data_IF_774017208033
#
_entry.id   IF_774017208033
#
_cell.length_a   1.000
_cell.length_b   1.000
_cell.length_c   1.000
_cell.angle_alpha   90.00
_cell.angle_beta   90.00
_cell.angle_gamma   90.00
#
_symmetry.space_group_name_H-M   'P 1'
#
loop_
_entity.id
_entity.type
_entity.pdbx_description
1 polymer ?
#
# COMPACT_ATOMS: atom_id res chain seq x y z
N UNK A 1 4.75 -10.72 -19.42
CA UNK A 1 4.49 -10.77 -18.27
C UNK A 1 5.63 -11.17 -17.22
N UNK A 2 6.16 -10.04 -15.68
CA UNK A 2 6.34 -10.33 -14.79
C UNK A 2 6.03 -10.91 -13.60
N UNK A 3 6.08 -11.48 -12.65
CA UNK A 3 5.71 -11.22 -11.68
C UNK A 3 6.07 -11.17 -10.39
N UNK A 4 6.22 -10.79 -9.19
CA UNK A 4 7.13 -10.73 -8.17
C UNK A 4 6.16 -10.35 -6.93
N UNK A 5 6.23 -11.69 -6.34
CA UNK A 5 4.83 -11.58 -4.28
C UNK A 5 6.54 -10.41 -3.42
N UNK A 6 5.72 -9.15 -3.42
CA UNK A 6 5.91 -8.73 -2.02
C UNK A 6 5.48 -7.92 -0.96
N UNK A 7 4.53 -9.72 -0.60
CA UNK A 7 4.80 -9.76 0.61
C UNK A 7 3.19 -8.65 1.17
N UNK A 8 3.18 -9.12 2.58
CA UNK A 8 1.64 -8.12 3.03
C UNK A 8 2.33 -6.36 3.20
N UNK A 9 3.50 -6.31 3.57
CA UNK A 9 4.10 -5.52 4.25
C UNK A 9 5.06 -4.74 3.65
N UNK A 10 5.80 -3.20 3.93
CA UNK A 10 7.08 -3.24 3.99
C UNK A 10 8.49 -4.09 4.58
N UNK A 11 9.20 -4.69 4.01
CA UNK A 11 9.83 -5.61 5.23
C UNK A 11 10.76 -5.49 6.03
N UNK A 12 10.80 -4.53 6.63
CA UNK A 12 11.40 -4.25 8.29
C UNK A 12 10.19 -3.82 8.95
N UNK A 13 8.82 -4.22 8.92
CA UNK A 13 7.31 -4.03 9.58
C UNK A 13 6.50 -5.03 10.17
N UNK A 14 6.45 -5.11 11.68
CA UNK A 14 5.53 -5.84 12.25
C UNK A 14 4.28 -6.38 11.53
N UNK A 15 4.12 -8.36 11.33
CA UNK A 15 2.63 -7.85 11.62
C UNK A 15 1.97 -7.48 12.60
N UNK A 16 0.47 -7.51 12.66
CA UNK A 16 -0.21 -6.97 13.61
C UNK A 16 -0.87 -7.99 14.06
N UNK A 17 -0.81 -9.48 13.47
CA UNK A 17 -1.17 -10.55 13.45
C UNK A 17 -0.69 -11.67 12.91
N UNK A 18 -0.56 -13.20 13.70
CA UNK A 18 0.15 -13.88 12.60
C UNK A 18 -0.83 -15.25 12.26
N UNK A 19 -0.80 -15.63 11.49
CA UNK A 19 -1.72 -16.74 10.54
C UNK A 19 -2.12 -17.60 11.60
N UNK A 20 -3.47 -17.69 11.99
CA UNK A 20 -4.34 -18.62 12.93
C UNK A 20 -4.42 -17.59 14.28
N UNK A 21 -3.99 -16.37 14.33
CA UNK A 21 -4.73 -15.32 15.46
C UNK A 21 -5.85 -14.35 14.92
N UNK A 22 -6.20 -14.64 16.37
CA UNK A 22 -7.67 -13.28 16.14
C UNK A 22 -7.19 -12.09 14.95
N UNK A 23 -8.42 -12.15 14.68
CA UNK A 23 -8.60 -10.74 13.50
C UNK A 23 -7.09 -11.28 12.37
N UNK A 24 -6.75 -12.42 12.25
CA UNK A 24 -5.21 -11.97 11.18
C UNK A 24 -5.96 -12.00 9.93
N UNK A 25 -7.27 -12.36 9.56
CA UNK A 25 -7.61 -11.87 8.02
C UNK A 25 -7.83 -10.61 7.87
N UNK A 26 -8.74 -10.21 8.43
CA UNK A 26 -8.76 -8.56 8.38
C UNK A 26 -7.85 -7.46 8.74
N UNK A 27 -6.39 -7.85 10.04
CA UNK A 27 -5.57 -6.72 9.76
C UNK A 27 -4.40 -7.33 8.89
N UNK A 28 -4.46 -8.23 8.01
CA UNK A 28 -3.58 -9.18 6.76
C UNK A 28 -3.91 -8.17 5.92
N UNK A 29 -5.30 -8.16 4.92
CA UNK A 29 -5.77 -7.37 4.53
C UNK A 29 -5.88 -5.97 4.49
N UNK A 30 -5.74 -5.42 5.53
CA UNK A 30 -5.80 -4.03 6.46
C UNK A 30 -4.21 -3.59 5.69
N UNK A 31 -3.27 -4.74 6.39
CA UNK A 31 -1.84 -3.99 5.54
C UNK A 31 -1.29 -4.53 4.23
N UNK A 32 -2.18 -5.36 3.47
CA UNK A 32 -1.85 -5.40 2.21
C UNK A 32 -2.55 -4.06 1.16
N UNK A 33 -3.72 -3.69 1.66
CA UNK A 33 -4.78 -2.59 1.04
C UNK A 33 -3.79 -1.59 0.92
N UNK A 34 -3.14 -0.98 2.78
CA UNK A 34 -2.47 -0.22 2.68
C UNK A 34 -1.31 0.15 1.93
N UNK A 35 -0.28 -1.37 1.86
CA UNK A 35 0.60 -1.43 1.58
C UNK A 35 0.61 -1.67 -0.16
N UNK A 36 -0.06 -2.03 -0.71
CA UNK A 36 -0.61 -1.51 -2.06
C UNK A 36 -0.91 -0.25 -2.34
N UNK A 37 -1.11 0.73 -1.66
CA UNK A 37 -1.49 2.10 -1.92
C UNK A 37 0.07 3.12 -1.82
N UNK A 38 0.55 2.33 -0.61
CA UNK A 38 1.65 3.16 -0.77
C UNK A 38 2.67 2.58 -2.08
N UNK A 39 2.68 1.00 -2.42
CA UNK A 39 3.49 1.36 -3.27
C UNK A 39 3.20 2.39 -4.98
N UNK A 40 1.77 2.05 -5.07
CA UNK A 40 0.82 3.31 -6.25
C UNK A 40 2.32 4.78 -5.74
N UNK A 41 2.35 5.14 -4.35
CA UNK A 41 3.07 6.48 -4.29
C UNK A 41 4.18 5.87 -4.89
N UNK A 42 4.59 5.15 -4.49
CA UNK A 42 6.71 5.13 -4.16
C UNK A 42 7.25 4.81 -5.93
N UNK A 43 6.05 4.12 -6.35
CA UNK A 43 6.13 4.11 -7.89
C UNK A 43 5.74 5.18 -8.79
N UNK A 44 4.93 6.29 -8.29
CA UNK A 44 4.38 7.75 -8.60
C UNK A 44 3.55 7.07 -9.70
N UNK A 45 2.60 6.59 -8.95
CA UNK A 45 0.92 5.98 -9.91
C UNK A 45 1.59 5.62 -11.35
N UNK A 46 2.12 4.48 -11.52
CA UNK A 46 2.25 3.59 -12.57
C UNK A 46 1.09 3.76 -13.25
N UNK A 47 0.91 4.07 -14.94
CA UNK A 47 -0.10 3.40 -15.64
C UNK A 47 0.09 1.58 -15.48
N UNK A 48 -1.43 1.33 -15.26
CA UNK A 48 -1.64 -0.15 -14.90
C UNK A 48 -1.49 -0.91 -15.93
N UNK A 49 -1.36 -0.51 -17.12
CA UNK A 49 -0.81 -1.60 -18.25
C UNK A 49 0.54 -2.29 -17.84
N UNK A 50 1.60 -1.04 -17.68
CA UNK A 50 2.90 -1.36 -16.96
C UNK A 50 2.99 -2.02 -16.13
N UNK A 51 2.84 -1.41 -15.08
CA UNK A 51 2.89 -1.50 -13.89
C UNK A 51 1.85 -1.49 -12.66
N UNK A 52 1.45 -2.63 -12.11
CA UNK A 52 0.39 -2.45 -10.76
C UNK A 52 0.70 -3.32 -10.42
N UNK A 53 -0.18 -3.22 -8.51
CA UNK A 53 -0.04 -3.88 -7.63
C UNK A 53 -1.36 -4.46 -7.47
N UNK A 54 -1.22 -5.94 -7.07
CA UNK A 54 -2.70 -6.47 -6.31
C UNK A 54 -2.44 -6.94 -5.30
N UNK A 55 -3.29 -6.60 -4.41
CA UNK A 55 -3.48 -8.01 -3.23
C UNK A 55 -4.08 -9.60 -3.69
N UNK A 56 -3.34 -10.29 -3.51
CA UNK A 56 -3.88 -11.98 -3.69
C UNK A 56 -3.90 -12.16 -2.17
N UNK A 57 -4.90 -13.34 -2.69
CA UNK A 57 -5.10 -13.92 -0.99
C UNK A 57 -4.94 -15.92 -1.70
N UNK A 58 -3.77 -15.86 -0.78
CA UNK A 58 -3.93 -17.82 -1.55
C UNK A 58 -4.30 -18.61 -0.16
N UNK A 59 -4.69 -19.87 -0.86
CA UNK A 59 -5.28 -20.81 0.10
C UNK A 59 -4.35 -21.16 1.01
N UNK A 60 -4.36 -21.67 2.03
CA UNK A 60 -3.09 -22.17 3.21
C UNK A 60 -3.98 -23.16 4.42
N UNK A 61 -3.01 -24.14 5.20
CA UNK A 61 -3.53 -24.53 5.91
C UNK A 61 -3.80 -24.32 6.97
N UNK A 62 -3.43 -22.69 7.41
CA UNK A 62 -4.21 -21.45 8.39
C UNK A 62 -5.20 -20.63 7.87
N UNK A 63 -5.87 -20.95 6.81
CA UNK A 63 -6.91 -20.01 5.94
C UNK A 63 -5.67 -19.26 4.87
N UNK A 64 -6.77 -18.35 4.49
CA UNK A 64 -5.88 -17.56 3.56
C UNK A 64 -4.25 -16.80 4.08
N UNK A 65 -3.13 -16.71 3.17
CA UNK A 65 -2.15 -16.04 3.47
C UNK A 65 -2.42 -14.77 2.29
N UNK A 66 -1.93 -13.73 2.51
CA UNK A 66 -2.30 -12.23 1.90
C UNK A 66 -1.41 -11.40 1.10
N UNK A 67 -1.02 -11.22 0.04
CA UNK A 67 0.42 -10.77 -0.50
C UNK A 67 0.21 -9.80 -1.62
N UNK A 68 0.86 -8.73 -1.58
CA UNK A 68 0.93 -7.77 -2.71
C UNK A 68 1.61 -8.13 -3.69
N UNK A 69 1.00 -8.31 -4.68
CA UNK A 69 2.06 -9.16 -6.13
C UNK A 69 2.15 -7.63 -7.22
N UNK A 70 3.67 -7.32 -7.59
CA UNK A 70 3.47 -6.60 -8.51
C UNK A 70 3.54 -7.25 -10.13
N UNK A 71 2.59 -6.97 -11.07
CA UNK A 71 2.46 -7.29 -12.15
C UNK A 71 3.11 -6.16 -13.19
N UNK A 72 4.30 -6.72 -14.43
CA UNK A 72 4.87 -5.70 -14.88
C UNK A 72 4.99 -6.19 -16.56
N UNK A 73 4.77 -5.55 -17.55
CA UNK A 73 4.82 -6.08 -18.77
C UNK A 73 5.48 -4.53 -19.88
N UNK A 74 6.41 -5.17 -20.39
CA UNK A 74 6.91 -4.18 -21.34
C UNK A 74 8.03 -2.99 -20.34
N UNK A 75 7.98 -1.74 -20.68
CA UNK A 75 8.64 -0.38 -20.00
C UNK A 75 8.63 -0.92 -18.09
N UNK A 76 7.23 -1.60 -17.98
CA UNK A 76 6.63 -1.68 -16.50
C UNK A 76 8.31 -2.54 -15.60
N UNK A 77 9.08 -3.20 -16.66
CA UNK A 77 10.23 -3.77 -16.17
C UNK A 77 11.38 -2.59 -15.77
N UNK A 78 11.26 -1.60 -16.10
CA UNK A 78 11.98 -0.17 -15.91
C UNK A 78 11.41 0.98 -14.94
N UNK A 79 10.25 0.80 -14.96
CA UNK A 79 9.17 1.31 -13.64
C UNK A 79 9.58 0.86 -12.37
N UNK A 80 9.42 -0.83 -11.64
CA UNK A 80 9.67 -1.22 -11.09
C UNK A 80 11.29 -1.19 -10.55
N UNK A 81 11.67 -1.20 -9.35
CA UNK A 81 12.91 -1.56 -8.57
C UNK A 81 12.79 -2.23 -7.41
N UNK A 82 13.21 -3.27 -6.75
CA UNK A 82 13.13 -3.68 -5.63
C UNK A 82 13.89 -3.04 -4.48
N UNK A 83 15.10 -2.42 -5.09
CA UNK A 83 15.97 -1.68 -3.52
C UNK A 83 14.66 0.03 -3.52
N UNK A 84 13.99 0.26 -4.40
CA UNK A 84 13.32 1.00 -3.72
C UNK A 84 12.23 1.12 -2.70
N UNK A 85 12.11 0.12 -2.66
CA UNK A 85 10.36 -0.73 -1.31
C UNK A 85 11.30 0.07 -0.54
N UNK A 86 10.43 0.72 0.41
CA UNK A 86 10.52 1.25 1.81
C UNK A 86 10.82 -0.01 2.44
N UNK A 87 11.84 0.41 3.45
CA UNK A 87 11.43 -0.74 4.88
C UNK A 87 10.36 -0.53 5.77
N UNK A 88 10.13 0.88 5.51
CA UNK A 88 8.88 1.19 6.67
C UNK A 88 8.06 2.12 6.56
N UNK A 89 6.56 1.97 7.04
CA UNK A 89 5.66 2.89 6.10
C UNK A 89 5.91 4.35 6.11
N UNK A 90 5.37 4.47 5.21
CA UNK A 90 5.18 6.26 5.07
C UNK A 90 4.26 6.67 5.81
N UNK A 91 3.67 8.38 5.78
CA UNK A 91 3.01 9.06 7.03
C UNK A 91 1.51 8.56 6.39
N UNK A 92 1.61 8.40 5.12
CA UNK A 92 0.03 8.65 4.62
C UNK A 92 -0.35 7.17 5.39
N UNK A 93 0.40 5.74 4.70
CA UNK A 93 -0.06 4.37 5.23
C UNK A 93 -0.47 4.53 6.76
N UNK A 94 0.41 5.34 7.99
CA UNK A 94 0.26 5.16 8.65
C UNK A 94 -1.27 5.83 9.37
N UNK A 95 -1.67 6.47 8.80
CA UNK A 95 -2.69 7.40 8.60
C UNK A 95 -4.07 6.23 8.21
N UNK A 96 -4.05 5.77 7.20
CA UNK A 96 -4.87 4.94 6.62
C UNK A 96 -4.65 3.69 7.91
N UNK A 97 -3.56 2.82 7.96
CA UNK A 97 -3.69 2.01 9.06
C UNK A 97 -4.49 2.10 10.18
N UNK A 98 -3.74 3.37 10.89
CA UNK A 98 -4.74 3.43 12.34
C UNK A 98 -6.34 4.22 12.29
N UNK A 99 -6.66 4.40 10.81
CA UNK A 99 -8.26 4.68 10.25
C UNK A 99 -8.24 3.36 10.38
N UNK A 100 -8.10 2.72 9.24
CA UNK A 100 -8.66 1.13 9.38
C UNK A 100 -8.69 0.17 10.58
N UNK A 101 -8.01 0.29 11.67
CA UNK A 101 -7.83 -0.80 12.51
C UNK A 101 -8.67 0.01 13.49
N UNK A 102 -9.07 1.09 13.71
CA UNK A 102 -9.99 2.03 14.71
C UNK A 102 -11.57 1.53 14.02
N UNK A 103 -11.97 1.76 12.61
CA UNK A 103 -13.00 1.12 12.44
C UNK A 103 -13.17 -0.37 12.32
N UNK A 104 -11.93 -1.31 12.33
CA UNK A 104 -12.07 -2.95 12.62
C UNK A 104 -12.42 -2.80 14.23
N UNK A 105 -12.02 -2.42 15.12
CA UNK A 105 -12.49 -2.18 16.57
C UNK A 105 -13.48 -1.64 16.95
N UNK A 106 -14.16 -0.45 16.29
CA UNK A 106 -15.67 -0.06 16.54
C UNK A 106 -16.75 -0.97 16.13
N UNK A 107 -16.10 -1.86 15.18
CA UNK A 107 -17.28 -2.45 14.75
C UNK A 107 -17.34 -3.52 15.46
N UNK A 108 -16.22 -4.44 16.02
CA UNK A 108 -16.21 -5.63 16.76
C UNK A 108 -16.55 -5.47 18.18
N UNK A 109 -16.64 -4.07 18.62
CA UNK A 109 -17.10 -3.14 19.94
C UNK A 109 -18.21 -3.06 20.05
N UNK A 110 -18.66 -2.38 18.97
CA UNK A 110 -20.32 -1.85 18.67
C UNK A 110 -19.94 -0.60 19.36
N UNK A 111 -18.56 0.11 18.81
CA UNK A 111 -18.45 1.89 19.33
C UNK A 111 -18.29 2.20 17.98
N UNK A 112 -18.48 3.59 18.06
CA UNK A 112 -18.28 4.31 17.33
C UNK A 112 -16.45 5.01 16.86
N UNK A 113 -16.28 4.60 15.65
CA UNK A 113 -14.75 4.59 15.79
C UNK A 113 -14.41 5.74 16.21
N UNK A 114 -13.29 5.53 16.70
CA UNK A 114 -12.35 6.78 17.07
C UNK A 114 -11.27 7.07 16.08
N UNK A 115 -12.25 8.53 15.14
CA UNK A 115 -10.85 8.52 14.08
C UNK A 115 -10.13 9.79 14.51
N UNK A 116 -8.65 9.85 14.63
CA UNK A 116 -7.90 10.89 14.78
C UNK A 116 -8.85 11.94 14.05
N UNK A 117 -9.69 12.90 14.76
CA UNK A 117 -10.77 13.88 13.62
C UNK A 117 -9.67 14.76 13.19
N UNK A 118 -9.33 14.84 11.90
CA UNK A 118 -9.07 16.19 11.23
C UNK A 118 -10.34 17.13 10.61
N UNK A 119 -10.33 18.48 10.68
CA UNK A 119 -11.41 19.02 10.60
C UNK A 119 -11.50 18.60 9.63
N UNK A 120 -13.50 18.11 9.67
CA UNK A 120 -14.48 18.23 8.69
C UNK A 120 -15.34 16.80 8.22
N UNK A 121 -14.61 15.95 9.23
CA UNK A 121 -15.25 14.77 9.12
C UNK A 121 -16.55 14.54 9.87
N UNK A 122 -17.72 13.61 9.42
CA UNK A 122 -18.67 13.32 9.68
C UNK A 122 -19.00 11.71 10.21
N UNK A 123 -18.89 11.66 11.63
CA UNK A 123 -19.34 10.42 12.04
C UNK A 123 -20.04 9.81 11.57
N UNK A 124 -19.88 7.99 11.28
CA UNK A 124 -20.92 7.19 10.59
C UNK A 124 -20.77 6.58 9.09
N UNK A 125 -20.09 7.63 8.09
CA UNK A 125 -20.74 7.56 6.78
C UNK A 125 -19.04 7.63 5.89
N UNK A 126 -18.08 7.22 6.48
CA UNK A 126 -16.74 8.42 6.31
C UNK A 126 -15.88 7.43 5.45
N UNK A 127 -16.11 7.70 4.05
CA UNK A 127 -14.92 7.12 3.37
C UNK A 127 -13.71 7.46 3.96
N UNK A 128 -12.49 6.09 3.94
CA UNK A 128 -11.03 6.86 4.19
C UNK A 128 -10.62 8.28 4.12
N UNK A 129 -10.69 9.29 5.40
CA UNK A 129 -10.08 10.02 4.45
C UNK A 129 -9.01 10.27 3.55
N UNK A 130 -8.80 11.23 2.85
CA UNK A 130 -7.37 11.23 1.98
C UNK A 130 -6.76 12.05 2.48
N UNK A 131 -5.67 11.36 2.64
CA UNK A 131 -4.48 11.68 3.45
C UNK A 131 -3.17 12.44 2.38
N UNK A 132 -3.47 12.12 1.10
CA UNK A 132 -2.78 12.90 -0.02
C UNK A 132 -1.59 14.58 0.48
N UNK A 133 -2.67 15.18 0.70
CA UNK A 133 -1.94 16.42 1.46
C UNK A 133 -1.15 16.54 2.89
N UNK A 134 -1.03 15.03 3.26
CA UNK A 134 0.04 14.77 4.28
C UNK A 134 1.57 14.23 3.76
N UNK A 135 1.59 14.27 2.64
CA UNK A 135 2.33 14.16 1.76
C UNK A 135 3.84 14.22 1.98
N UNK A 136 4.81 14.51 2.26
CA UNK A 136 6.09 15.37 2.08
C UNK A 136 6.26 15.62 0.32
N UNK A 137 6.19 17.02 0.17
CA UNK A 137 6.58 17.24 -1.68
C UNK A 137 8.00 17.08 -1.55
N UNK A 138 8.69 16.97 -0.98
CA UNK A 138 9.96 16.58 -1.57
C UNK A 138 10.52 14.62 -1.60
N UNK A 139 9.35 14.62 -0.78
CA UNK A 139 9.28 12.33 -0.53
C UNK A 139 8.73 12.34 -2.39
N UNK A 140 7.64 13.55 -2.42
CA UNK A 140 6.61 12.56 -3.31
C UNK A 140 8.06 13.48 -4.96
N UNK A 141 8.49 14.63 -5.06
CA UNK A 141 9.58 14.51 -5.71
C UNK A 141 10.47 13.86 -5.64
N UNK A 142 10.93 12.78 -4.96
CA UNK A 142 12.42 12.12 -4.74
C UNK A 142 11.40 10.28 -5.65
N UNK A 143 10.45 9.87 -5.53
CA UNK A 143 9.59 9.31 -6.28
C UNK A 143 9.14 9.38 -7.73
N UNK A 144 9.11 10.55 -7.79
CA UNK A 144 9.39 10.99 -9.44
C UNK A 144 10.63 10.78 -9.87
N UNK A 145 11.53 11.60 -9.46
CA UNK A 145 12.84 11.43 -9.64
C UNK A 145 13.23 10.30 -9.97
N UNK A 146 13.40 9.24 -8.90
CA UNK A 146 13.16 7.93 -8.96
C UNK A 146 13.13 7.14 -10.23
N UNK A 147 11.63 6.99 -10.81
CA UNK A 147 11.03 6.37 -11.97
C UNK A 147 11.71 7.35 -13.01
N UNK A 148 11.94 8.84 -13.09
CA UNK A 148 12.30 9.47 -14.00
C UNK A 148 13.60 8.79 -14.20
N UNK A 149 14.67 8.79 -13.96
CA UNK A 149 15.51 8.66 -14.29
C UNK A 149 15.41 7.21 -14.47
N UNK A 150 15.04 5.83 -13.93
CA UNK A 150 15.53 4.45 -14.44
C UNK A 150 14.70 4.34 -15.86
N UNK A 151 13.63 5.42 -16.18
CA UNK A 151 13.37 4.94 -17.27
C UNK A 151 14.38 5.98 -18.64
N UNK A 152 14.96 6.65 -18.00
CA UNK A 152 15.64 7.45 -18.91
C UNK A 152 17.21 6.94 -19.27
N UNK A 153 17.26 5.96 -18.46
CA UNK A 153 18.68 5.28 -18.07
C UNK A 153 18.15 3.71 -19.65
N UNK A 154 16.97 3.45 -19.44
CA UNK A 154 16.48 2.29 -20.08
C UNK A 154 16.47 2.97 -21.66
N UNK A 155 16.46 4.39 -22.09
CA UNK A 155 15.68 4.84 -23.29
C UNK A 155 14.18 4.63 -23.39
N UNK A 156 13.62 4.35 -22.89
CA UNK A 156 12.31 4.94 -22.44
C UNK A 156 11.48 6.18 -22.61
N UNK A 157 11.10 6.42 -23.75
CA UNK A 157 10.07 7.31 -24.03
C UNK A 157 9.19 7.88 -22.85
N UNK A 158 8.92 9.10 -22.16
CA UNK A 158 8.42 9.53 -20.88
C UNK A 158 6.99 9.48 -20.92
N UNK A 159 6.24 8.77 -22.15
CA UNK A 159 5.01 8.35 -22.62
C UNK A 159 4.72 6.96 -22.97
N UNK A 160 4.91 5.91 -21.77
CA UNK A 160 5.06 4.66 -21.95
C UNK A 160 4.53 4.86 -20.89
#
# INVERSE_FOLDING_TARGET
MMEICLGTRPRDERAFAAPGEPYYRELATIDALAYRRMLDRVFWYPPADLLRFEVQATPSDKGSEYAVVAYMRGAGMHWFDADAIPGRWDTIATFELSWSVSQLHAAHHGLDPCGFEKPGGKPGQERMPDYAAMQDPAETARYRASVVNRLRKAGVPREA
#
